data_IF_539201509863
#
_entry.id   IF_539201509863
#
_cell.length_a   1.000
_cell.length_b   1.000
_cell.length_c   1.000
_cell.angle_alpha   90.00
_cell.angle_beta   90.00
_cell.angle_gamma   90.00
#
_symmetry.space_group_name_H-M   'P 1'
#
loop_
_entity.id
_entity.type
_entity.pdbx_description
1 polymer ?
#
# COMPACT_ATOMS: atom_id res chain seq x y z
N UNK A 1 -24.75 -18.87 3.53
CA UNK A 1 -23.72 -18.64 2.66
C UNK A 1 -22.83 -17.56 2.45
N UNK A 2 -21.46 -18.13 2.50
CA UNK A 2 -20.33 -16.80 2.25
C UNK A 2 -19.70 -17.24 0.95
N UNK A 3 -19.72 -16.17 -0.14
CA UNK A 3 -19.61 -16.33 -1.60
C UNK A 3 -17.98 -16.88 -1.84
N UNK A 4 -18.00 -18.12 -2.14
CA UNK A 4 -16.37 -18.14 -3.24
C UNK A 4 -16.53 -17.02 -4.17
N UNK A 5 -16.04 -16.12 -3.71
CA UNK A 5 -15.43 -15.37 -5.13
C UNK A 5 -13.80 -15.69 -5.30
N UNK A 6 -13.54 -16.56 -6.06
CA UNK A 6 -12.31 -16.62 -6.54
C UNK A 6 -12.20 -15.47 -8.31
N UNK A 7 -11.92 -14.24 -7.19
CA UNK A 7 -11.68 -12.80 -8.15
C UNK A 7 -10.38 -12.75 -8.15
N UNK A 8 -9.38 -13.50 -9.34
CA UNK A 8 -7.93 -13.25 -9.39
C UNK A 8 -7.63 -11.72 -9.50
N UNK A 9 -6.77 -11.95 -8.17
CA UNK A 9 -5.15 -11.33 -8.04
C UNK A 9 -5.65 -9.54 -7.44
N UNK A 10 -6.46 -8.72 -8.48
CA UNK A 10 -6.64 -7.48 -8.51
C UNK A 10 -7.34 -6.91 -6.95
N UNK A 11 -8.03 -7.33 -6.75
CA UNK A 11 -9.34 -7.03 -5.83
C UNK A 11 -7.98 -7.38 -4.30
N UNK A 12 -7.19 -8.20 -3.89
CA UNK A 12 -6.52 -8.69 -3.12
C UNK A 12 -4.99 -7.18 -3.02
N UNK A 13 -5.38 -7.33 -4.28
CA UNK A 13 -3.56 -6.49 -4.78
C UNK A 13 -3.94 -4.69 -4.03
N UNK A 14 -4.91 -4.22 -4.45
CA UNK A 14 -5.63 -3.00 -4.23
C UNK A 14 -6.06 -2.65 -2.88
N UNK A 15 -6.87 -3.69 -1.85
CA UNK A 15 -6.67 -3.70 -0.54
C UNK A 15 -5.24 -3.86 0.23
N UNK A 16 -4.49 -4.41 -0.23
CA UNK A 16 -3.10 -4.22 0.68
C UNK A 16 -2.58 -3.49 0.55
N UNK A 17 -2.27 -2.69 -0.96
CA UNK A 17 -2.18 -1.30 -1.44
C UNK A 17 -2.53 -0.06 0.05
N UNK A 18 -3.83 -0.02 0.07
CA UNK A 18 -4.64 0.34 1.04
C UNK A 18 -4.02 0.39 2.82
N UNK A 19 -4.29 -1.02 3.02
CA UNK A 19 -3.50 -1.33 4.49
C UNK A 19 -2.01 -0.59 4.34
N UNK A 20 -1.19 -0.74 3.15
CA UNK A 20 0.09 -0.29 3.42
C UNK A 20 -0.27 1.21 3.34
N UNK A 21 -0.65 1.84 2.78
CA UNK A 21 -0.90 3.20 2.86
C UNK A 21 -0.97 3.55 4.25
N UNK A 22 -2.06 3.24 4.94
CA UNK A 22 -2.64 3.78 5.81
C UNK A 22 -1.56 3.33 7.08
N UNK A 23 -0.40 2.48 7.05
CA UNK A 23 0.32 1.73 7.75
C UNK A 23 1.31 2.77 7.78
N UNK A 24 1.86 3.21 6.38
CA UNK A 24 3.04 3.91 6.00
C UNK A 24 2.77 5.29 6.53
N UNK A 25 1.05 6.10 6.67
CA UNK A 25 0.56 7.12 7.06
C UNK A 25 0.72 7.09 8.70
N UNK A 26 0.35 5.59 9.24
CA UNK A 26 0.92 6.38 10.78
C UNK A 26 2.28 5.88 11.03
N UNK A 27 2.93 5.24 10.78
CA UNK A 27 4.25 5.02 10.86
C UNK A 27 4.95 6.53 10.96
N UNK A 28 4.59 6.84 9.71
CA UNK A 28 5.16 7.88 9.53
C UNK A 28 5.10 9.47 10.36
N UNK A 29 3.67 9.49 11.09
CA UNK A 29 3.51 10.24 11.91
C UNK A 29 4.25 9.64 13.38
N UNK A 30 3.62 8.51 14.02
CA UNK A 30 4.77 7.88 15.03
C UNK A 30 6.25 8.72 15.05
N UNK A 31 7.02 8.15 13.94
CA UNK A 31 8.36 8.07 14.07
C UNK A 31 9.01 9.51 14.05
N UNK A 32 7.54 10.83 13.50
CA UNK A 32 7.80 12.65 13.79
C UNK A 32 8.12 12.62 15.25
N UNK A 33 7.51 12.32 15.91
CA UNK A 33 7.36 12.17 17.75
C UNK A 33 9.00 11.13 18.21
N UNK A 34 8.95 9.71 17.58
CA UNK A 34 9.91 8.67 18.15
C UNK A 34 10.63 8.70 17.30
N UNK A 35 12.24 9.90 16.43
CA UNK A 35 13.03 9.91 16.03
C UNK A 35 13.77 9.08 16.20
N UNK A 36 14.19 8.09 17.32
CA UNK A 36 15.40 7.20 17.82
C UNK A 36 15.22 6.02 17.45
N UNK A 37 13.52 5.64 16.80
CA UNK A 37 12.62 4.33 16.55
C UNK A 37 13.56 4.06 15.20
N UNK A 38 14.88 3.66 15.20
CA UNK A 38 15.37 2.61 13.95
C UNK A 38 14.72 1.40 13.54
N UNK A 39 14.00 0.81 14.60
CA UNK A 39 13.14 -0.47 14.57
C UNK A 39 12.15 -0.14 13.59
N UNK A 40 11.44 0.80 13.51
CA UNK A 40 10.20 1.32 13.02
C UNK A 40 10.47 2.00 11.84
N UNK A 41 11.95 2.93 12.05
CA UNK A 41 11.74 3.25 10.56
C UNK A 41 12.17 1.74 9.69
N UNK A 42 12.65 0.94 10.08
CA UNK A 42 13.08 -0.07 9.01
C UNK A 42 11.48 -1.02 8.97
N UNK A 43 10.64 -1.29 9.63
CA UNK A 43 9.61 -1.53 9.34
C UNK A 43 8.71 -0.89 8.38
N UNK A 44 8.84 0.90 8.45
CA UNK A 44 8.34 1.69 7.23
C UNK A 44 8.90 1.83 6.02
N UNK A 45 10.62 1.58 6.18
CA UNK A 45 11.54 1.38 4.43
C UNK A 45 10.23 -0.07 4.10
N UNK A 46 10.43 -1.11 4.58
CA UNK A 46 10.00 -2.44 4.06
C UNK A 46 8.63 -2.30 3.66
N UNK A 47 7.54 -1.63 3.88
CA UNK A 47 6.01 -1.52 4.34
C UNK A 47 6.20 -0.56 2.71
N UNK A 48 7.41 0.43 2.28
CA UNK A 48 7.18 0.83 1.30
C UNK A 48 7.57 0.43 0.47
N UNK A 49 8.42 -0.64 0.02
CA UNK A 49 8.98 -1.23 -0.43
C UNK A 49 7.94 -1.92 -1.77
N UNK A 50 7.34 -3.09 -0.64
CA UNK A 50 6.05 -4.12 -0.67
C UNK A 50 5.44 -2.83 -1.39
N UNK A 51 5.04 -1.73 -0.46
CA UNK A 51 3.42 -1.12 -1.57
C UNK A 51 4.23 -1.05 -3.32
N UNK A 52 5.33 -0.51 -2.90
CA UNK A 52 5.79 0.15 -4.52
C UNK A 52 6.07 -1.60 -5.21
N UNK A 53 6.45 -2.38 -4.92
CA UNK A 53 6.10 -4.10 -5.62
C UNK A 53 4.91 -4.07 -6.06
N UNK A 54 3.84 -3.47 -5.06
CA UNK A 54 2.31 -3.79 -5.45
C UNK A 54 1.67 -3.41 -6.52
N UNK A 55 2.00 -1.48 -6.42
CA UNK A 55 1.69 -0.48 -7.41
C UNK A 55 2.49 -0.93 -8.68
N UNK A 56 3.37 -0.95 -9.03
CA UNK A 56 3.88 -1.56 -9.98
C UNK A 56 3.27 -2.66 -10.68
N UNK A 57 3.32 -4.12 -9.72
CA UNK A 57 2.33 -4.92 -10.30
C UNK A 57 0.46 -4.64 -10.99
N UNK A 58 0.00 -3.87 -10.02
CA UNK A 58 -0.82 -3.55 -10.76
C UNK A 58 -1.36 -2.42 -11.93
N UNK A 59 -0.40 -1.38 -11.66
CA UNK A 59 0.10 -0.86 -13.25
C UNK A 59 0.62 -1.59 -14.34
N UNK A 60 1.43 -2.78 -14.26
CA UNK A 60 1.28 -3.91 -15.56
C UNK A 60 0.43 -4.72 -15.76
N UNK A 61 -0.92 -4.87 -14.78
CA UNK A 61 -2.14 -5.50 -15.15
C UNK A 61 -3.12 -5.22 -15.24
N UNK A 62 -3.33 -3.67 -14.58
CA UNK A 62 -4.74 -2.81 -14.83
C UNK A 62 -4.45 -1.79 -14.55
N UNK A 63 -3.99 -0.44 -15.45
CA UNK A 63 -3.62 0.83 -15.24
C UNK A 63 -4.41 1.42 -15.16
N UNK A 64 -6.26 1.42 -15.15
CA UNK A 64 -7.14 1.84 -14.66
C UNK A 64 -7.73 2.01 -13.41
N UNK A 65 -7.21 0.79 -13.16
CA UNK A 65 -7.45 0.51 -11.44
C UNK A 65 -6.32 1.04 -10.38
N UNK A 66 -4.93 0.87 -11.56
CA UNK A 66 -3.79 2.14 -10.60
C UNK A 66 -4.28 3.58 -10.60
N UNK A 67 -4.31 4.22 -11.84
CA UNK A 67 -4.93 5.63 -11.40
C UNK A 67 -6.16 6.30 -10.72
N UNK A 68 -7.27 5.25 -10.68
CA UNK A 68 -7.92 5.25 -9.70
C UNK A 68 -7.29 5.13 -8.32
N UNK A 69 -6.43 3.90 -7.99
CA UNK A 69 -6.24 3.82 -6.51
C UNK A 69 -4.92 5.19 -6.35
N UNK A 70 -4.26 5.39 -7.37
CA UNK A 70 -3.35 6.70 -7.06
C UNK A 70 -4.39 7.48 -6.20
N UNK A 71 -4.88 8.26 -7.26
CA UNK A 71 -6.59 9.57 -6.86
C UNK A 71 -6.95 9.42 -5.56
N UNK A 72 -7.44 8.06 -5.21
CA UNK A 72 -8.10 7.49 -4.32
C UNK A 72 -6.51 8.11 -2.63
N UNK A 73 -6.19 7.12 -3.05
CA UNK A 73 -4.68 7.22 -1.82
C UNK A 73 -4.13 9.10 -1.77
N UNK A 74 -4.46 9.61 -2.50
CA UNK A 74 -3.74 10.52 -2.60
C UNK A 74 -1.84 10.44 -3.38
N UNK A 75 -1.56 9.48 -3.30
CA UNK A 75 -0.06 9.13 -3.73
C UNK A 75 0.38 10.18 -5.15
N UNK A 76 1.43 10.97 -4.42
CA UNK A 76 1.55 11.77 -5.46
C UNK A 76 2.98 11.12 -6.53
N UNK A 77 2.70 11.24 -7.90
CA UNK A 77 3.54 10.19 -8.80
C UNK A 77 4.64 11.03 -8.92
#
# INVERSE_FOLDING_TARGET
MVDSKNKNSAGDSKSQITIFTNRIKYLTDHLKRNKKDHSARRGLVDLVSKRKKMLTYLKRNDVSGYDLLIKELGIRK
#
